data_IF_504912080951
#
_entry.id   IF_504912080951
#
_cell.length_a   1.000
_cell.length_b   1.000
_cell.length_c   1.000
_cell.angle_alpha   90.00
_cell.angle_beta   90.00
_cell.angle_gamma   90.00
#
_symmetry.space_group_name_H-M   'P 1'
#
loop_
_entity.id
_entity.type
_entity.pdbx_description
1 polymer ?
#
# COMPACT_ATOMS: atom_id res chain seq x y z
N UNK A 1 -18.38 -32.93 29.56
CA UNK A 1 -17.32 -33.16 28.02
C UNK A 1 -17.83 -32.29 26.90
N UNK A 2 -17.30 -30.89 27.39
CA UNK A 2 -18.22 -29.86 26.61
C UNK A 2 -18.07 -30.03 24.96
N UNK A 3 -18.97 -30.24 24.10
CA UNK A 3 -18.88 -30.62 22.72
C UNK A 3 -18.82 -29.10 22.04
N UNK A 4 -18.88 -27.98 22.50
CA UNK A 4 -18.47 -26.87 21.89
C UNK A 4 -17.23 -26.35 21.57
N UNK A 5 -16.01 -26.78 22.29
CA UNK A 5 -14.84 -26.51 21.62
C UNK A 5 -14.47 -27.09 20.35
N UNK A 6 -14.88 -28.66 20.06
CA UNK A 6 -14.76 -29.14 18.74
C UNK A 6 -15.31 -28.33 17.44
N UNK A 7 -16.00 -27.07 17.46
CA UNK A 7 -16.53 -26.82 16.17
C UNK A 7 -15.90 -25.66 15.87
N UNK A 8 -14.57 -24.96 16.83
CA UNK A 8 -14.29 -23.70 16.38
C UNK A 8 -12.92 -23.67 15.44
N UNK A 9 -12.27 -24.93 15.53
CA UNK A 9 -10.93 -25.57 14.99
C UNK A 9 -11.11 -25.57 13.27
N UNK A 10 -11.98 -26.29 12.99
CA UNK A 10 -12.07 -26.69 11.45
C UNK A 10 -13.20 -25.52 11.07
N UNK A 11 -13.35 -24.34 10.63
CA UNK A 11 -13.61 -22.97 9.93
C UNK A 11 -12.32 -22.14 9.78
N UNK A 12 -11.27 -22.25 10.16
CA UNK A 12 -9.94 -21.36 9.60
C UNK A 12 -9.18 -21.87 8.74
N UNK A 13 -9.40 -23.55 8.16
CA UNK A 13 -9.10 -23.92 6.86
C UNK A 13 -9.85 -23.49 5.72
N UNK A 14 -10.78 -22.09 5.79
CA UNK A 14 -10.97 -21.67 4.49
C UNK A 14 -10.09 -21.28 3.48
N UNK A 15 -9.77 -21.87 2.89
CA UNK A 15 -8.89 -22.29 1.23
C UNK A 15 -7.79 -20.89 1.05
N UNK A 16 -6.74 -20.95 1.70
CA UNK A 16 -5.46 -20.03 1.36
C UNK A 16 -5.30 -19.70 -0.56
N UNK A 17 -6.70 -19.54 -1.09
CA UNK A 17 -6.60 -19.47 -2.55
C UNK A 17 -4.93 -18.87 -3.04
N UNK A 18 -4.45 -19.37 -3.83
CA UNK A 18 -2.99 -18.55 -4.54
C UNK A 18 -3.45 -17.54 -4.89
N UNK A 19 -2.85 -16.16 -4.14
CA UNK A 19 -3.02 -14.73 -4.61
C UNK A 19 -2.71 -14.66 -6.35
N UNK A 20 -3.49 -13.96 -7.09
CA UNK A 20 -4.12 -14.24 -8.29
C UNK A 20 -3.18 -13.16 -8.99
N UNK A 21 -2.27 -13.96 -9.93
CA UNK A 21 -1.70 -12.74 -10.70
C UNK A 21 -2.00 -11.35 -10.85
N UNK A 22 -1.48 -10.53 -10.44
CA UNK A 22 -1.68 -8.90 -10.78
C UNK A 22 -1.45 -8.68 -12.47
N UNK A 23 -2.58 -7.75 -13.11
CA UNK A 23 -3.08 -7.90 -14.11
C UNK A 23 -1.35 -6.65 -14.93
N UNK A 24 -1.28 -6.36 -16.06
CA UNK A 24 0.00 -6.03 -16.92
C UNK A 24 -0.49 -4.50 -16.16
N UNK A 25 -1.87 -3.86 -16.68
CA UNK A 25 -2.10 -2.48 -16.25
C UNK A 25 -1.84 -1.88 -14.78
N UNK A 26 -2.34 -3.04 -14.00
CA UNK A 26 -2.03 -2.92 -12.42
C UNK A 26 -0.53 -2.48 -11.98
N UNK A 27 0.45 -3.52 -12.35
CA UNK A 27 1.65 -3.44 -12.52
C UNK A 27 2.33 -2.24 -12.65
N UNK A 28 1.77 -1.66 -14.13
CA UNK A 28 2.23 -0.61 -14.53
C UNK A 28 1.36 1.05 -14.24
N UNK A 29 0.63 0.99 -13.68
CA UNK A 29 0.05 2.02 -12.57
C UNK A 29 0.90 2.01 -11.56
N UNK A 30 1.20 0.99 -10.72
CA UNK A 30 1.92 0.78 -9.56
C UNK A 30 3.52 1.11 -10.00
N UNK A 31 3.93 1.00 -10.98
CA UNK A 31 5.53 0.98 -11.08
C UNK A 31 5.52 3.33 -11.78
N UNK A 32 4.39 3.68 -12.04
CA UNK A 32 3.81 5.43 -11.86
C UNK A 32 3.81 5.65 -10.48
N UNK A 33 3.22 4.98 -9.35
CA UNK A 33 2.90 5.40 -8.25
C UNK A 33 4.13 5.17 -7.54
N UNK A 34 4.70 3.89 -7.82
CA UNK A 34 6.41 4.35 -7.20
C UNK A 34 7.31 5.11 -7.51
N UNK A 35 7.55 5.76 -8.82
CA UNK A 35 7.60 6.69 -9.20
C UNK A 35 7.47 8.29 -8.61
N UNK A 36 6.02 8.78 -8.68
CA UNK A 36 5.30 9.74 -7.69
C UNK A 36 5.77 9.79 -6.58
N UNK A 37 5.70 8.51 -5.62
CA UNK A 37 5.86 8.82 -4.23
C UNK A 37 7.69 9.17 -4.40
N UNK A 38 8.58 8.47 -4.86
CA UNK A 38 10.30 8.89 -4.77
C UNK A 38 10.43 10.51 -5.02
N UNK A 39 9.20 11.25 -6.08
CA UNK A 39 9.36 12.29 -6.32
C UNK A 39 8.74 13.19 -4.95
N UNK A 40 7.68 12.89 -4.72
CA UNK A 40 6.95 13.66 -3.76
C UNK A 40 7.48 13.36 -1.89
N UNK A 41 8.27 12.23 -2.11
CA UNK A 41 9.39 11.91 -1.12
C UNK A 41 10.35 13.09 -1.29
N UNK A 42 11.29 13.00 -2.26
CA UNK A 42 12.17 13.78 -2.53
C UNK A 42 11.73 15.46 -2.29
N UNK A 43 10.68 16.12 -2.37
CA UNK A 43 10.36 17.18 -2.13
C UNK A 43 9.64 17.43 -0.82
N UNK A 44 9.22 16.91 -0.48
CA UNK A 44 8.99 16.79 1.32
C UNK A 44 9.04 16.27 2.24
N UNK A 45 10.64 15.67 2.02
CA UNK A 45 11.55 15.16 3.04
C UNK A 45 12.12 15.56 3.06
N UNK A 46 13.36 15.89 4.05
CA UNK A 46 14.62 16.36 4.80
C UNK A 46 15.48 15.39 4.52
N UNK A 47 16.60 15.51 4.30
CA UNK A 47 18.08 14.53 4.02
C UNK A 47 17.79 13.21 4.56
N UNK A 48 17.62 13.76 6.11
CA UNK A 48 17.32 12.55 7.49
C UNK A 48 16.30 12.11 7.30
N UNK A 49 15.12 11.93 6.34
CA UNK A 49 14.32 11.12 5.94
C UNK A 49 12.50 11.79 7.28
N UNK A 50 12.83 12.94 8.12
CA UNK A 50 12.25 13.35 8.57
C UNK A 50 11.03 14.37 7.56
N UNK A 51 9.96 13.83 7.95
CA UNK A 51 9.06 15.23 6.98
C UNK A 51 9.35 16.53 7.45
N UNK A 52 9.08 17.66 6.30
CA UNK A 52 9.32 19.05 6.68
C UNK A 52 8.40 19.66 7.27
N UNK A 53 8.47 20.81 8.42
CA UNK A 53 7.73 21.33 9.40
C UNK A 53 6.43 21.67 8.62
N UNK A 54 5.40 21.50 9.62
CA UNK A 54 3.72 21.52 8.40
C UNK A 54 3.23 20.76 7.62
N UNK A 55 4.33 19.49 7.37
CA UNK A 55 3.69 18.37 5.58
C UNK A 55 3.61 17.26 6.98
N UNK A 56 2.48 16.65 6.76
CA UNK A 56 2.38 15.25 6.84
C UNK A 56 1.86 14.19 5.66
N UNK A 57 2.01 12.52 6.00
CA UNK A 57 1.85 11.79 5.26
C UNK A 57 1.01 11.87 4.59
N UNK A 58 0.13 12.45 4.67
CA UNK A 58 -1.38 12.81 3.55
C UNK A 58 -0.85 13.83 2.60
N UNK A 59 -0.46 14.87 2.99
CA UNK A 59 0.45 15.67 2.09
C UNK A 59 1.02 15.00 0.57
N UNK A 60 2.20 13.86 1.21
CA UNK A 60 2.69 13.39 0.34
C UNK A 60 2.33 12.40 -0.21
N UNK A 61 0.77 11.82 0.28
CA UNK A 61 0.31 10.96 -0.85
C UNK A 61 -0.99 11.59 -1.51
N UNK A 62 -1.27 13.19 -1.26
CA UNK A 62 -1.76 13.82 -2.21
C UNK A 62 -0.98 14.45 -3.22
N UNK A 63 0.04 14.56 -3.23
CA UNK A 63 0.94 14.99 -4.14
C UNK A 63 1.68 13.70 -4.80
N UNK A 64 2.04 12.74 -4.26
CA UNK A 64 1.93 11.88 -5.16
C UNK A 64 0.96 11.44 -6.08
N UNK A 65 -0.06 11.05 -5.44
CA UNK A 65 -1.70 10.86 -6.54
C UNK A 65 -1.69 12.08 -7.79
N UNK A 66 -0.88 13.24 -7.57
CA UNK A 66 -1.60 14.02 -8.57
C UNK A 66 -0.25 14.22 -9.57
N UNK A 67 1.14 13.35 -9.05
CA UNK A 67 2.42 13.02 -10.20
C UNK A 67 2.10 12.35 -10.85
N UNK A 68 1.46 11.17 -10.43
CA UNK A 68 1.06 10.13 -10.89
C UNK A 68 0.22 9.90 -12.13
N UNK A 69 -1.17 11.06 -11.75
CA UNK A 69 -2.07 11.58 -12.65
C UNK A 69 -1.49 11.75 -14.08
N UNK A 70 0.16 12.67 -13.86
CA UNK A 70 0.59 13.66 -15.12
C UNK A 70 1.86 12.74 -15.90
N UNK A 71 2.05 11.28 -15.57
CA UNK A 71 2.54 10.16 -15.61
C UNK A 71 2.25 9.11 -16.46
#
# INVERSE_FOLDING_TARGET
VNQSLMFVEDTAEAAVSKPKKRSRSARASDKKLSKAFKQANLALRLKDGRLRKGRTQADVARLAQKLRKKM
#
